data_IF_766021996751
#
_entry.id   IF_766021996751
#
_cell.length_a   1.000
_cell.length_b   1.000
_cell.length_c   1.000
_cell.angle_alpha   90.00
_cell.angle_beta   90.00
_cell.angle_gamma   90.00
#
_symmetry.space_group_name_H-M   'P 1'
#
loop_
_entity.id
_entity.type
_entity.pdbx_description
1 polymer ?
#
# COMPACT_ATOMS: atom_id res chain seq x y z
N UNK A 1 23.56 -10.10 -0.81
CA UNK A 1 23.90 -10.96 -2.16
C UNK A 1 22.36 -9.40 -2.36
N UNK A 2 22.81 -8.12 -2.93
CA UNK A 2 21.96 -7.27 -3.17
C UNK A 2 20.89 -7.52 -3.98
N UNK A 3 19.67 -7.04 -3.29
CA UNK A 3 18.12 -7.33 -4.07
C UNK A 3 17.18 -6.20 -4.58
N UNK A 4 18.35 -5.66 -5.32
CA UNK A 4 17.65 -4.04 -6.19
C UNK A 4 17.21 -4.07 -6.99
N UNK A 5 15.93 -5.49 -7.32
CA UNK A 5 14.75 -5.32 -8.06
C UNK A 5 13.59 -5.86 -7.42
N UNK A 6 13.57 -5.97 -5.95
CA UNK A 6 11.95 -6.40 -5.34
C UNK A 6 11.85 -5.19 -5.03
N UNK A 7 12.40 -3.88 -4.75
CA UNK A 7 11.78 -2.75 -3.66
C UNK A 7 10.58 -2.12 -4.41
N UNK A 8 11.03 -1.50 -6.06
CA UNK A 8 10.21 -1.21 -6.74
C UNK A 8 9.07 -1.92 -7.41
N UNK A 9 9.19 -3.46 -7.09
CA UNK A 9 7.96 -3.79 -7.43
C UNK A 9 6.63 -3.60 -6.13
N UNK A 10 7.79 -3.53 -5.01
CA UNK A 10 6.91 -3.67 -3.73
C UNK A 10 6.34 -2.33 -3.76
N UNK A 11 6.73 -1.10 -3.86
CA UNK A 11 6.43 0.30 -3.96
C UNK A 11 5.00 0.20 -5.29
N UNK A 12 4.92 -0.51 -6.09
CA UNK A 12 3.79 0.11 -7.07
C UNK A 12 2.54 -1.28 -6.45
N UNK A 13 3.46 -2.27 -5.92
CA UNK A 13 1.98 -3.19 -5.04
C UNK A 13 1.09 -2.13 -3.54
N UNK A 14 2.16 -1.57 -3.15
CA UNK A 14 1.49 -0.35 -2.10
C UNK A 14 0.62 0.51 -2.60
N UNK A 15 1.28 1.00 -4.02
CA UNK A 15 0.23 2.12 -4.48
C UNK A 15 -0.79 1.33 -4.56
N UNK A 16 -0.65 0.21 -5.74
CA UNK A 16 -2.24 -0.13 -6.53
C UNK A 16 -3.04 -0.57 -5.53
N UNK A 17 -2.47 -1.47 -3.82
CA UNK A 17 -3.59 -1.59 -3.43
C UNK A 17 -4.27 -0.52 -2.36
N UNK A 18 -3.54 0.37 -1.75
CA UNK A 18 -3.91 2.06 -1.77
C UNK A 18 -5.24 2.43 -2.52
N UNK A 19 -4.76 2.42 -3.64
CA UNK A 19 -5.83 2.78 -4.64
C UNK A 19 -6.93 2.09 -5.18
N UNK A 20 -6.91 0.62 -4.86
CA UNK A 20 -7.67 -0.37 -5.06
C UNK A 20 -8.87 -0.23 -3.95
N UNK A 21 -7.98 -0.28 -2.57
CA UNK A 21 -9.15 0.29 -1.29
C UNK A 21 -9.97 0.87 -1.36
N UNK A 22 -9.80 2.16 -1.58
CA UNK A 22 -10.06 3.23 -1.59
C UNK A 22 -11.50 3.18 -2.88
N UNK A 23 -10.85 2.84 -3.83
CA UNK A 23 -12.35 2.48 -5.25
C UNK A 23 -13.34 1.36 -5.25
N UNK A 24 -12.39 0.45 -4.90
CA UNK A 24 -13.23 -1.04 -5.07
C UNK A 24 -13.63 -1.35 -4.00
N UNK A 25 -14.81 -1.65 -4.07
CA UNK A 25 -15.72 -1.87 -2.88
C UNK A 25 -15.47 -3.46 -2.67
N UNK A 26 -15.62 -4.43 -3.60
CA UNK A 26 -14.80 -5.97 -3.85
C UNK A 26 -13.28 -5.95 -3.02
N UNK A 27 -13.25 -4.85 -3.43
CA UNK A 27 -11.36 -5.41 -2.50
C UNK A 27 -11.48 -4.66 -0.78
N UNK A 28 -11.96 -4.23 -0.64
CA UNK A 28 -12.55 -3.60 0.68
C UNK A 28 -13.16 -4.99 1.58
N UNK A 29 -14.24 -5.43 0.56
CA UNK A 29 -14.79 -6.79 1.22
C UNK A 29 -13.84 -7.33 1.15
N UNK A 30 -12.86 -7.96 0.39
CA UNK A 30 -11.69 -9.12 0.47
C UNK A 30 -11.14 -8.83 1.58
N UNK A 31 -10.82 -7.62 1.53
CA UNK A 31 -9.52 -7.07 2.92
C UNK A 31 -10.26 -7.39 4.41
N UNK A 32 -11.44 -7.01 4.49
CA UNK A 32 -12.35 -7.45 5.72
C UNK A 32 -11.61 -8.80 5.92
N UNK A 33 -12.65 -9.96 4.93
CA UNK A 33 -12.83 -11.29 5.04
C UNK A 33 -11.02 -11.52 5.40
N UNK A 34 -10.33 -11.44 4.76
CA UNK A 34 -8.55 -11.57 5.10
C UNK A 34 -8.43 -11.38 6.61
N UNK A 35 -8.77 -9.96 7.24
CA UNK A 35 -8.72 -9.84 8.20
C UNK A 35 -9.69 -10.32 9.51
N UNK A 36 -10.75 -10.76 9.23
CA UNK A 36 -11.69 -11.64 9.78
C UNK A 36 -11.17 -13.41 10.25
N UNK A 37 -10.39 -13.78 8.85
CA UNK A 37 -9.85 -15.29 9.06
C UNK A 37 -8.41 -15.51 9.62
N UNK A 38 -8.08 -13.73 9.79
CA UNK A 38 -6.23 -13.97 10.20
C UNK A 38 -6.20 -14.25 11.55
N UNK A 39 -5.35 -14.97 11.96
CA UNK A 39 -4.62 -14.74 13.18
C UNK A 39 -3.72 -13.37 13.55
N UNK A 40 -3.62 -13.18 15.05
CA UNK A 40 -3.00 -12.43 15.28
C UNK A 40 -1.78 -12.02 14.30
N UNK A 41 -0.81 -12.56 14.11
CA UNK A 41 0.89 -12.17 13.30
C UNK A 41 0.04 -11.85 11.77
N UNK A 42 -0.98 -12.32 11.31
CA UNK A 42 -1.51 -12.00 10.07
C UNK A 42 -2.21 -10.90 10.02
N UNK A 43 -3.20 -10.21 10.94
CA UNK A 43 -3.45 -8.99 11.38
C UNK A 43 -2.07 -8.09 11.13
N UNK A 44 -1.20 -8.20 12.41
CA UNK A 44 0.25 -7.29 12.34
C UNK A 44 0.60 -6.71 10.90
N UNK A 45 0.82 -8.06 10.01
CA UNK A 45 1.53 -7.87 8.77
C UNK A 45 0.53 -6.85 7.92
N UNK A 46 -1.03 -7.39 8.21
CA UNK A 46 -2.17 -6.49 7.34
C UNK A 46 -1.70 -4.33 7.53
N UNK A 47 -1.56 -4.50 9.16
CA UNK A 47 -1.42 -3.71 9.32
C UNK A 47 -0.12 -2.75 8.28
N UNK A 48 0.58 -3.79 8.72
CA UNK A 48 2.29 -3.10 7.93
C UNK A 48 2.17 -2.29 6.67
N UNK A 49 0.98 -3.73 6.14
CA UNK A 49 0.93 -3.34 4.65
C UNK A 49 -0.09 -2.11 3.99
N UNK A 50 -0.86 -2.10 5.08
CA UNK A 50 -1.76 -0.95 4.99
C UNK A 50 -1.09 0.36 5.47
N UNK A 51 -0.22 0.73 6.24
CA UNK A 51 0.71 1.59 6.12
C UNK A 51 1.43 1.85 5.17
N UNK A 52 2.18 1.15 4.53
CA UNK A 52 3.15 1.19 3.45
C UNK A 52 2.16 1.33 2.21
N UNK A 53 1.14 1.36 2.15
CA UNK A 53 0.10 1.71 1.06
C UNK A 53 -0.44 2.95 1.32
N UNK A 54 -0.59 3.41 2.58
CA UNK A 54 -0.75 5.00 2.64
C UNK A 54 0.45 5.79 2.51
N UNK A 55 1.51 5.66 3.20
CA UNK A 55 2.54 6.28 2.34
C UNK A 55 2.96 6.24 1.10
N UNK A 56 3.22 5.41 0.73
CA UNK A 56 3.24 4.79 -0.82
C UNK A 56 2.01 6.09 -1.82
N UNK A 57 0.62 5.59 -1.69
CA UNK A 57 -0.68 6.20 -1.99
C UNK A 57 -0.91 7.57 -2.01
N UNK A 58 -0.35 8.19 -0.55
CA UNK A 58 -0.79 9.55 -0.45
C UNK A 58 1.02 9.97 -0.79
N UNK A 59 1.83 9.74 -0.31
CA UNK A 59 3.28 10.78 0.36
C UNK A 59 3.40 11.08 -1.05
N UNK A 60 3.99 10.02 -1.63
CA UNK A 60 4.65 9.94 -3.19
C UNK A 60 4.33 10.50 -3.76
N UNK A 61 2.88 10.63 -4.04
CA UNK A 61 2.15 11.62 -5.00
C UNK A 61 1.78 13.45 -4.68
N UNK A 62 1.81 13.95 -3.28
CA UNK A 62 2.23 14.99 -2.49
C UNK A 62 3.25 15.72 -2.95
N UNK A 63 4.52 14.34 -2.45
CA UNK A 63 6.05 14.71 -3.03
C UNK A 63 6.11 14.53 -4.68
N UNK A 64 5.81 14.06 -5.38
CA UNK A 64 5.76 14.74 -6.75
C UNK A 64 4.87 16.00 -7.51
N UNK A 65 3.92 16.37 -6.68
CA UNK A 65 3.40 17.73 -6.55
C UNK A 65 3.86 18.43 -6.34
N UNK A 66 4.66 17.91 -5.10
CA UNK A 66 5.77 19.07 -4.36
C UNK A 66 7.23 19.85 -5.26
N UNK A 67 7.29 18.59 -5.75
CA UNK A 67 8.50 18.85 -6.47
C UNK A 67 8.54 19.58 -7.97
N UNK A 68 7.04 19.40 -8.72
CA UNK A 68 6.70 20.60 -9.41
C UNK A 68 6.58 21.66 -9.47
N UNK A 69 6.33 22.09 -8.69
CA UNK A 69 5.83 22.95 -7.77
C UNK A 69 7.49 24.33 -7.50
N UNK A 70 8.50 23.99 -7.37
CA UNK A 70 9.86 23.88 -6.96
C UNK A 70 10.94 24.52 -8.35
N UNK A 71 10.78 23.43 -9.02
CA UNK A 71 11.26 23.44 -10.24
C UNK A 71 10.15 23.95 -10.86
#
# INVERSE_FOLDING_TARGET
>A
MSKGGGDGLEVIGYFIFFWAFIFSSKFRQSQIQEWNESGVIGKFFIIIEACSSVLCGVCLPVYIIYLSFIE
#
